data_IF_744381427943
#
_entry.id   IF_744381427943
#
_cell.length_a   1.000
_cell.length_b   1.000
_cell.length_c   1.000
_cell.angle_alpha   90.00
_cell.angle_beta   90.00
_cell.angle_gamma   90.00
#
_symmetry.space_group_name_H-M   'P 1'
#
loop_
_entity.id
_entity.type
_entity.pdbx_description
1 polymer ?
#
# COMPACT_ATOMS: atom_id res chain seq x y z
N UNK A 1 10.35 9.54 12.04
CA UNK A 1 12.04 9.69 12.42
C UNK A 1 12.02 8.58 13.52
N UNK A 2 11.90 8.72 14.82
CA UNK A 2 12.60 7.71 15.41
C UNK A 2 13.70 6.36 14.92
N UNK A 3 13.26 5.51 13.60
CA UNK A 3 13.54 4.91 13.07
C UNK A 3 15.04 5.61 12.64
N UNK A 4 14.74 6.35 11.54
CA UNK A 4 15.74 6.82 11.05
C UNK A 4 17.37 7.46 11.85
N UNK A 5 16.62 8.41 12.67
CA UNK A 5 17.29 8.66 14.30
C UNK A 5 18.38 7.66 14.24
N UNK A 6 17.17 6.41 14.47
CA UNK A 6 18.24 5.02 15.17
C UNK A 6 19.62 4.71 14.64
N UNK A 7 18.96 4.70 13.40
CA UNK A 7 19.93 4.20 12.45
C UNK A 7 21.17 5.28 11.90
N UNK A 8 20.93 6.35 12.33
CA UNK A 8 21.60 7.36 11.83
C UNK A 8 21.82 7.81 10.58
N UNK A 9 20.53 7.64 9.85
CA UNK A 9 20.56 8.00 8.19
C UNK A 9 20.49 9.32 8.25
N UNK A 10 21.54 10.02 7.87
CA UNK A 10 21.87 11.74 7.77
C UNK A 10 21.16 11.02 6.06
N UNK A 11 20.93 11.14 4.90
CA UNK A 11 21.23 11.15 3.85
C UNK A 11 19.43 11.37 3.35
N UNK A 12 18.95 11.97 2.76
CA UNK A 12 17.48 11.94 2.05
C UNK A 12 17.18 10.51 1.51
N UNK A 13 15.86 10.37 2.46
CA UNK A 13 15.24 8.68 1.85
C UNK A 13 14.70 8.44 1.01
N UNK A 14 14.45 7.58 0.15
CA UNK A 14 13.45 7.49 -1.24
C UNK A 14 12.44 6.56 -0.13
N UNK A 15 11.28 7.07 -0.73
CA UNK A 15 10.36 6.09 0.48
C UNK A 15 9.52 4.86 -0.59
N UNK A 16 9.02 4.11 -0.18
CA UNK A 16 8.30 3.14 -1.18
C UNK A 16 6.66 2.87 -0.24
N UNK A 17 6.13 3.14 -0.64
CA UNK A 17 4.41 2.84 -0.02
C UNK A 17 3.25 1.90 -0.85
N UNK A 18 2.67 0.48 -0.46
CA UNK A 18 1.99 -0.01 -0.98
C UNK A 18 0.69 -0.15 -0.67
N UNK A 19 -0.17 -0.26 -1.18
CA UNK A 19 -1.76 -0.17 -0.64
C UNK A 19 -1.69 0.84 0.28
N UNK A 20 -2.15 0.51 1.40
CA UNK A 20 -2.19 0.95 2.66
C UNK A 20 -1.13 1.71 3.07
N UNK A 21 0.03 1.27 2.87
CA UNK A 21 1.53 1.66 2.75
C UNK A 21 1.58 3.15 2.19
N UNK A 22 1.20 3.06 0.58
CA UNK A 22 0.83 4.69 0.10
C UNK A 22 0.41 5.58 1.00
N UNK A 23 -0.45 5.76 1.72
CA UNK A 23 -0.66 7.20 2.52
C UNK A 23 0.15 7.64 3.53
N UNK A 24 0.52 6.17 4.52
CA UNK A 24 1.42 6.17 5.46
C UNK A 24 2.82 7.13 5.21
N UNK A 25 3.66 6.68 3.90
CA UNK A 25 4.66 7.33 3.19
C UNK A 25 4.53 8.50 3.30
N UNK A 26 3.46 8.86 2.41
CA UNK A 26 2.67 9.98 1.78
C UNK A 26 2.59 11.01 3.31
N UNK A 27 2.25 10.72 3.99
CA UNK A 27 1.57 11.87 5.07
C UNK A 27 3.63 11.63 6.38
N UNK A 28 4.34 10.60 6.16
CA UNK A 28 5.55 10.95 6.68
C UNK A 28 6.05 12.16 5.31
N UNK A 29 6.60 11.84 4.63
CA UNK A 29 6.96 13.00 3.19
C UNK A 29 6.40 14.37 3.88
N UNK A 30 5.05 14.55 3.93
CA UNK A 30 4.08 15.46 4.64
C UNK A 30 4.62 16.17 5.48
N UNK A 31 5.04 15.75 6.87
CA UNK A 31 5.58 15.94 7.75
C UNK A 31 7.17 16.41 7.68
N UNK A 32 7.90 15.57 7.09
CA UNK A 32 9.94 15.49 6.81
C UNK A 32 9.83 16.05 5.33
N UNK A 33 9.48 16.74 4.78
CA UNK A 33 9.87 16.71 3.49
C UNK A 33 11.48 16.66 3.20
N UNK A 34 12.04 17.44 4.01
CA UNK A 34 13.78 17.88 4.07
C UNK A 34 14.57 16.57 4.47
N UNK A 35 13.52 14.93 4.66
CA UNK A 35 14.25 13.95 4.91
C UNK A 35 13.68 13.03 3.71
N UNK A 36 12.94 13.74 2.71
CA UNK A 36 12.17 12.44 1.69
C UNK A 36 13.28 12.96 0.44
N UNK A 37 13.99 12.17 -0.23
CA UNK A 37 14.17 12.62 -1.90
C UNK A 37 13.42 11.94 -2.83
N UNK A 38 12.48 11.19 -2.68
CA UNK A 38 11.26 10.67 -3.45
C UNK A 38 10.30 9.64 -2.46
N UNK A 39 9.29 9.73 -3.15
CA UNK A 39 7.92 9.27 -2.71
C UNK A 39 7.83 8.20 -3.72
N UNK A 40 7.00 7.05 -3.70
CA UNK A 40 7.39 5.67 -4.63
C UNK A 40 5.85 5.48 -4.17
N UNK A 41 5.01 5.35 -5.11
CA UNK A 41 3.58 4.32 -4.97
C UNK A 41 3.19 3.23 -5.88
N UNK A 42 2.56 2.31 -4.77
CA UNK A 42 2.18 0.65 -5.77
C UNK A 42 0.86 0.43 -5.10
N UNK A 43 -0.29 0.75 -6.17
CA UNK A 43 -1.56 0.89 -5.77
C UNK A 43 -1.96 1.61 -4.27
N UNK A 44 -1.70 3.30 -4.57
CA UNK A 44 -1.73 3.44 -3.04
C UNK A 44 -3.18 3.46 -2.67
N UNK A 45 -3.99 3.27 -1.48
CA UNK A 45 -5.04 3.39 -0.72
C UNK A 45 -4.93 5.49 -0.81
N UNK A 46 -6.27 5.16 -1.03
CA UNK A 46 -7.08 6.99 -0.35
C UNK A 46 -7.63 7.37 -1.05
N UNK A 47 -8.19 7.02 -2.27
CA UNK A 47 -9.22 7.40 -3.19
C UNK A 47 -10.33 6.53 -3.66
N UNK A 48 -10.84 6.14 -2.37
CA UNK A 48 -11.67 4.59 -2.53
C UNK A 48 -13.37 5.51 -1.95
N UNK A 49 -13.28 6.57 -2.73
CA UNK A 49 -14.55 7.34 -2.04
C UNK A 49 -16.04 6.37 -2.33
N UNK A 50 -16.32 5.45 -3.69
CA UNK A 50 -17.33 4.79 -3.94
C UNK A 50 -17.91 3.74 -2.85
N UNK A 51 -16.62 3.69 -2.38
CA UNK A 51 -16.55 2.27 -0.90
C UNK A 51 -17.45 2.34 0.26
N UNK A 52 -18.63 2.97 0.35
CA UNK A 52 -19.04 2.73 1.56
C UNK A 52 -18.39 1.62 2.08
N UNK A 53 -17.90 2.22 3.54
CA UNK A 53 -17.33 1.58 5.13
C UNK A 53 -18.41 0.52 5.00
N UNK A 54 -18.17 -0.75 5.14
CA UNK A 54 -18.98 -1.89 5.37
C UNK A 54 -19.16 -1.94 6.60
N UNK A 55 -20.31 -1.60 6.81
CA UNK A 55 -21.14 -1.50 8.46
C UNK A 55 -20.41 -1.31 9.22
N UNK A 56 -20.37 -0.15 10.37
CA UNK A 56 -20.09 0.08 11.38
C UNK A 56 -19.99 -0.60 12.68
N UNK A 57 -21.02 -2.03 12.06
CA UNK A 57 -21.79 -3.07 13.24
C UNK A 57 -20.22 -4.44 12.81
N UNK A 58 -19.94 -4.21 11.60
CA UNK A 58 -18.73 -4.98 11.51
C UNK A 58 -17.29 -4.93 12.31
N UNK A 59 -17.22 -3.40 12.34
CA UNK A 59 -16.05 -2.66 13.16
C UNK A 59 -16.32 -3.10 14.25
N UNK A 60 -17.40 -2.91 14.56
CA UNK A 60 -18.33 -2.90 16.36
C UNK A 60 -17.91 -4.17 16.74
N UNK A 61 -18.26 -5.35 16.21
CA UNK A 61 -18.23 -6.89 16.52
C UNK A 61 -16.46 -7.16 16.72
N UNK A 62 -15.71 -6.32 15.61
CA UNK A 62 -14.42 -6.51 15.72
C UNK A 62 -13.77 -5.77 16.69
N UNK A 63 -14.45 -5.17 17.66
CA UNK A 63 -13.45 -4.44 18.39
C UNK A 63 -13.45 -5.03 20.14
N UNK A 64 -14.33 -5.94 20.10
CA UNK A 64 -13.98 -6.72 21.44
C UNK A 64 -12.89 -7.48 21.34
N UNK A 65 -12.03 -7.29 21.94
CA UNK A 65 -10.59 -8.15 21.99
C UNK A 65 -10.85 -9.76 22.21
N UNK A 66 -11.35 -10.23 22.88
CA UNK A 66 -11.85 -11.79 22.87
C UNK A 66 -12.62 -11.92 21.48
N UNK A 67 -13.24 -11.79 21.17
CA UNK A 67 -13.98 -12.31 19.97
C UNK A 67 -13.02 -12.22 18.71
N UNK A 68 -12.26 -11.00 18.23
CA UNK A 68 -11.26 -10.67 17.46
C UNK A 68 -10.08 -12.21 17.30
N UNK A 69 -9.95 -12.69 18.69
CA UNK A 69 -8.62 -13.37 19.15
C UNK A 69 -9.34 -14.53 18.44
N UNK A 70 -10.40 -15.39 18.94
CA UNK A 70 -11.64 -16.00 18.74
C UNK A 70 -11.45 -16.54 17.28
N UNK A 71 -12.29 -15.68 16.61
CA UNK A 71 -12.28 -15.31 15.12
C UNK A 71 -11.09 -15.26 14.08
N UNK A 72 -10.47 -14.89 14.61
CA UNK A 72 -8.80 -14.80 14.43
C UNK A 72 -8.16 -16.31 14.40
N UNK A 73 -8.58 -16.95 14.81
CA UNK A 73 -7.85 -18.45 15.36
C UNK A 73 -8.54 -19.01 14.45
N UNK A 74 -10.22 -19.40 15.02
CA UNK A 74 -10.90 -20.53 14.10
C UNK A 74 -11.81 -19.92 13.24
N UNK A 75 -11.55 -18.75 12.44
CA UNK A 75 -12.09 -18.69 11.45
C UNK A 75 -11.17 -17.69 10.51
N UNK A 76 -9.65 -17.99 10.39
CA UNK A 76 -8.74 -17.03 9.91
C UNK A 76 -9.08 -16.70 8.50
N UNK A 77 -9.84 -17.25 7.43
CA UNK A 77 -10.30 -17.30 5.98
C UNK A 77 -11.52 -16.29 6.47
N UNK A 78 -11.73 -15.59 7.20
CA UNK A 78 -13.13 -14.39 7.62
C UNK A 78 -12.30 -13.53 7.48
N UNK A 79 -11.55 -13.40 8.38
CA UNK A 79 -10.72 -11.81 8.86
C UNK A 79 -9.73 -11.79 7.88
N UNK A 80 -8.82 -12.90 7.19
CA UNK A 80 -7.51 -13.00 6.08
C UNK A 80 -8.13 -12.57 4.68
N UNK A 81 -9.55 -13.10 4.21
CA UNK A 81 -9.44 -13.44 3.18
C UNK A 81 -9.02 -15.21 2.73
N UNK A 82 -8.50 -15.61 3.24
CA UNK A 82 -8.66 -17.06 3.01
C UNK A 82 -9.64 -17.90 2.33
N UNK A 83 -9.01 -18.75 1.22
CA UNK A 83 -9.66 -19.25 0.33
C UNK A 83 -10.17 -18.40 -1.12
N UNK A 84 -10.15 -17.21 -0.78
CA UNK A 84 -11.10 -16.69 -2.27
C UNK A 84 -9.77 -17.04 -2.68
N UNK A 85 -10.50 -17.27 -4.28
CA UNK A 85 -9.09 -17.33 -5.42
C UNK A 85 -8.96 -15.82 -5.50
N UNK A 86 -8.00 -15.38 -5.12
CA UNK A 86 -7.36 -14.22 -5.29
C UNK A 86 -7.22 -14.56 -6.59
N UNK A 87 -7.87 -13.69 -7.66
CA UNK A 87 -7.56 -14.28 -8.94
C UNK A 87 -6.12 -12.99 -9.00
N UNK A 88 -5.14 -13.99 -9.32
CA UNK A 88 -3.56 -13.68 -9.62
C UNK A 88 -3.47 -12.62 -10.89
N UNK A 89 -2.97 -12.19 -11.27
CA UNK A 89 -2.39 -11.19 -12.28
C UNK A 89 -2.15 -12.17 -13.48
N UNK A 90 -2.56 -12.51 -14.72
CA UNK A 90 -2.69 -13.15 -15.66
C UNK A 90 -1.49 -13.30 -16.49
N UNK A 91 -0.57 -12.10 -16.22
CA UNK A 91 0.76 -12.33 -16.96
C UNK A 91 1.94 -13.11 -16.01
N UNK A 92 2.50 -13.63 -16.63
CA UNK A 92 3.77 -14.84 -15.96
C UNK A 92 5.25 -14.63 -16.10
N UNK A 93 5.36 -14.03 -14.69
CA UNK A 93 6.57 -13.15 -14.38
C UNK A 93 7.15 -14.25 -13.65
N UNK A 94 8.39 -14.41 -14.46
CA UNK A 94 9.12 -15.79 -13.45
C UNK A 94 9.66 -15.51 -12.46
N UNK A 95 9.26 -14.60 -11.96
CA UNK A 95 9.99 -14.40 -9.94
C UNK A 95 8.83 -13.85 -9.40
N UNK A 96 7.67 -14.35 -9.91
CA UNK A 96 6.43 -14.45 -9.09
C UNK A 96 6.67 -15.10 -7.48
N UNK A 97 5.84 -14.79 -6.62
CA UNK A 97 5.67 -16.00 -5.58
C UNK A 97 4.47 -16.66 -6.30
N UNK A 98 4.19 -18.14 -5.85
CA UNK A 98 3.22 -18.94 -5.56
C UNK A 98 2.16 -18.84 -4.89
N UNK A 99 1.22 -19.09 -5.04
CA UNK A 99 0.12 -19.40 -3.93
C UNK A 99 0.25 -20.04 -2.69
N UNK A 100 1.59 -20.79 -2.41
CA UNK A 100 1.71 -21.74 -1.61
C UNK A 100 2.94 -20.88 -0.85
N UNK A 101 3.80 -20.12 -1.36
CA UNK A 101 4.57 -19.49 -0.94
C UNK A 101 3.79 -18.53 0.13
N UNK A 102 3.05 -17.69 -0.63
CA UNK A 102 2.40 -16.43 -0.40
C UNK A 102 1.43 -17.12 0.97
N UNK A 103 0.92 -17.58 0.87
CA UNK A 103 0.42 -18.50 2.39
C UNK A 103 1.13 -18.79 2.84
N UNK A 104 2.38 -19.47 3.02
CA UNK A 104 3.35 -19.78 3.90
C UNK A 104 3.68 -18.51 4.40
N UNK A 105 4.25 -17.80 4.10
CA UNK A 105 4.68 -16.17 4.60
C UNK A 105 3.17 -15.59 4.96
N UNK A 106 2.23 -15.57 4.62
CA UNK A 106 0.85 -15.05 5.37
C UNK A 106 0.94 -15.49 6.83
N UNK A 107 0.78 -16.81 6.87
CA UNK A 107 0.63 -17.63 8.06
C UNK A 107 1.63 -17.55 8.90
N UNK A 108 2.75 -17.03 9.13
CA UNK A 108 3.56 -17.04 9.92
C UNK A 108 3.84 -15.82 10.05
N UNK A 109 3.15 -14.34 9.30
CA UNK A 109 3.00 -13.62 10.07
C UNK A 109 1.84 -13.21 11.06
N UNK A 110 0.86 -13.94 11.14
CA UNK A 110 -0.57 -14.27 11.60
C UNK A 110 -0.02 -14.53 13.20
N UNK A 111 1.37 -15.80 13.24
CA UNK A 111 1.65 -16.09 14.57
C UNK A 111 1.95 -14.97 15.30
N UNK A 112 2.95 -13.68 14.89
CA UNK A 112 2.88 -12.91 15.66
C UNK A 112 2.18 -12.31 16.34
N UNK A 113 2.14 -11.77 17.95
CA UNK A 113 1.23 -11.61 18.87
C UNK A 113 0.78 -10.26 18.30
N UNK A 114 -0.08 -9.73 18.24
CA UNK A 114 -0.85 -8.09 17.87
C UNK A 114 -0.90 -7.95 16.72
N UNK A 115 -0.09 -9.13 15.63
CA UNK A 115 -0.97 -9.06 14.10
C UNK A 115 -2.61 -8.63 13.86
N UNK A 116 -3.28 -9.70 14.48
CA UNK A 116 -4.74 -9.49 14.49
C UNK A 116 -5.18 -7.73 14.99
N UNK A 117 -4.53 -7.49 16.00
CA UNK A 117 -5.11 -5.97 16.92
C UNK A 117 -4.32 -4.69 15.78
N UNK A 118 -3.32 -5.54 15.81
CA UNK A 118 -2.95 -4.00 14.43
C UNK A 118 -3.45 -3.41 13.44
N UNK A 119 -3.60 -4.77 12.72
CA UNK A 119 -4.87 -4.96 11.99
C UNK A 119 -6.17 -4.15 11.81
N UNK A 120 -6.81 -4.62 12.67
CA UNK A 120 -8.24 -3.93 13.82
C UNK A 120 -8.25 -2.34 13.79
N UNK A 121 -7.27 -2.17 14.28
CA UNK A 121 -6.73 -0.96 14.98
C UNK A 121 -6.19 0.15 13.81
N UNK A 122 -5.61 -0.32 12.87
CA UNK A 122 -5.73 0.77 11.41
C UNK A 122 -6.76 0.43 11.19
N UNK A 123 -7.54 -0.90 10.73
CA UNK A 123 -8.68 -0.27 10.12
C UNK A 123 -9.92 0.80 9.98
N UNK A 124 -9.76 0.75 12.12
CA UNK A 124 -10.41 1.53 12.52
C UNK A 124 -10.04 3.02 12.90
N UNK A 125 -9.04 3.33 13.14
CA UNK A 125 -8.49 4.46 13.76
C UNK A 125 -7.48 5.26 12.16
N UNK A 126 -7.49 4.66 10.97
CA UNK A 126 -6.68 5.26 9.56
C UNK A 126 -8.09 5.82 7.79
N UNK A 127 -8.20 6.83 7.87
CA UNK A 127 -9.01 6.59 6.76
C UNK A 127 -8.65 6.69 5.94
N UNK A 128 -8.59 5.06 5.54
CA UNK A 128 -8.03 3.92 3.62
C UNK A 128 -8.66 4.59 2.98
N UNK A 129 -9.95 5.30 3.07
CA UNK A 129 -11.09 5.60 1.57
C UNK A 129 -10.51 7.16 1.36
N UNK A 130 -10.51 7.63 2.12
CA UNK A 130 -10.08 9.14 1.38
C UNK A 130 -9.29 9.51 2.34
N UNK A 131 -8.05 9.80 2.06
CA UNK A 131 -6.39 10.60 2.22
C UNK A 131 -6.02 11.85 0.97
N UNK A 132 -6.60 11.86 0.15
CA UNK A 132 -7.14 12.99 -0.90
C UNK A 132 -5.95 14.43 -0.34
N UNK A 133 -6.58 14.85 0.47
CA UNK A 133 -6.08 15.86 1.27
C UNK A 133 -4.26 15.66 1.44
N UNK A 134 -4.00 14.80 1.89
CA UNK A 134 -2.64 14.49 2.11
C UNK A 134 -2.06 14.58 0.55
N UNK A 135 -2.61 14.05 -0.55
CA UNK A 135 -1.64 13.52 -1.57
C UNK A 135 -1.63 15.13 -2.53
N UNK A 136 -3.34 15.83 -2.05
CA UNK A 136 -2.51 17.38 -2.68
C UNK A 136 -1.69 18.28 -1.55
N UNK A 137 -1.77 17.73 -0.57
CA UNK A 137 -0.82 18.49 -0.01
C UNK A 137 0.94 17.69 -0.50
N UNK A 138 0.91 16.60 -0.74
CA UNK A 138 2.21 16.27 -0.76
C UNK A 138 2.63 16.96 -2.42
N UNK A 139 1.25 17.36 -3.41
CA UNK A 139 1.53 17.39 -4.80
C UNK A 139 2.24 19.08 -4.57
N UNK A 140 2.25 19.72 -3.54
CA UNK A 140 2.77 21.27 -3.54
C UNK A 140 4.62 21.15 -3.05
N UNK A 141 4.93 20.05 -2.44
CA UNK A 141 6.30 19.58 -2.21
C UNK A 141 7.32 20.10 -3.02
N UNK A 142 6.95 19.51 -4.40
CA UNK A 142 7.85 19.27 -5.53
C UNK A 142 8.74 17.99 -4.54
N UNK A 143 8.26 17.13 -4.47
CA UNK A 143 9.26 15.84 -3.95
C UNK A 143 8.77 15.05 -5.20
N UNK A 144 10.30 14.51 -6.01
CA UNK A 144 9.72 13.67 -7.00
C UNK A 144 8.70 12.55 -6.41
N UNK A 145 7.97 12.18 -7.66
CA UNK A 145 7.05 11.12 -7.00
C UNK A 145 7.17 10.17 -8.04
N UNK A 146 6.59 8.83 -7.81
CA UNK A 146 5.99 8.25 -8.88
C UNK A 146 4.65 7.07 -8.71
N UNK A 147 4.46 6.63 -9.50
CA UNK A 147 2.94 5.35 -8.85
C UNK A 147 3.03 4.53 -9.99
N UNK A 148 2.60 3.40 -9.50
CA UNK A 148 2.87 2.62 -10.79
C UNK A 148 1.48 1.39 -9.60
N UNK A 149 0.33 1.39 -10.75
CA UNK A 149 -1.07 0.67 -10.77
C UNK A 149 -1.44 -0.57 -11.43
N UNK A 150 -2.65 -1.50 -11.12
CA UNK A 150 -2.63 -2.19 -11.97
C UNK A 150 -4.18 -1.98 -12.61
N UNK A 151 -4.63 -1.89 -13.65
CA UNK A 151 -5.93 -1.66 -14.56
C UNK A 151 -7.18 -2.38 -14.02
N UNK A 152 -6.86 -3.79 -13.36
CA UNK A 152 -7.51 -4.71 -13.10
C UNK A 152 -7.89 -4.58 -11.49
N UNK A 153 -7.47 -3.77 -10.60
CA UNK A 153 -7.34 -3.51 -9.31
C UNK A 153 -8.48 -3.23 -8.93
N UNK A 154 -9.14 -4.51 -8.33
CA UNK A 154 -10.76 -4.69 -7.90
C UNK A 154 -10.40 -4.15 -6.20
N UNK A 155 -9.24 -4.34 -5.50
CA UNK A 155 -9.15 -3.57 -3.97
C UNK A 155 -9.19 -2.31 -4.09
N UNK A 156 -8.14 -1.82 -4.57
CA UNK A 156 -7.65 -0.32 -4.69
C UNK A 156 -8.06 0.20 -5.84
N UNK A 157 -9.53 0.62 -6.71
CA UNK A 157 -9.59 1.02 -8.08
C UNK A 157 -8.82 1.69 -8.64
N UNK A 158 -8.31 1.49 -9.69
CA UNK A 158 -7.21 2.49 -10.45
C UNK A 158 -7.94 3.69 -11.27
N UNK A 159 -9.21 3.72 -10.25
CA UNK A 159 -9.64 5.47 -11.37
C UNK A 159 -9.21 6.30 -10.26
N UNK A 160 -8.73 5.95 -8.86
CA UNK A 160 -8.02 6.71 -8.25
C UNK A 160 -6.86 7.11 -8.72
N UNK A 161 -6.46 6.78 -9.68
CA UNK A 161 -4.74 7.59 -10.72
C UNK A 161 -5.28 8.63 -10.96
N UNK A 162 -6.71 8.72 -11.61
CA UNK A 162 -7.65 10.34 -12.24
C UNK A 162 -7.03 11.31 -11.16
N UNK A 163 -7.64 10.82 -10.14
CA UNK A 163 -7.71 11.76 -8.84
C UNK A 163 -6.15 12.04 -8.64
N UNK A 164 -5.27 11.41 -8.43
CA UNK A 164 -4.11 11.62 -8.00
C UNK A 164 -3.36 12.25 -9.19
N UNK A 165 -3.73 12.19 -10.25
CA UNK A 165 -2.84 12.82 -11.61
C UNK A 165 -2.90 14.27 -11.34
N UNK A 166 -4.70 14.36 -10.75
CA UNK A 166 -5.02 15.94 -11.10
C UNK A 166 -4.71 16.69 -9.71
N UNK A 167 -4.82 15.62 -8.73
CA UNK A 167 -4.24 16.26 -6.87
C UNK A 167 -2.35 16.15 -6.99
N UNK A 168 -1.41 15.66 -7.80
CA UNK A 168 -0.88 15.87 -7.32
C UNK A 168 -0.02 15.84 -9.48
N UNK A 169 -0.01 16.47 -9.65
CA UNK A 169 0.56 16.66 -11.14
C UNK A 169 1.39 16.16 -12.10
N UNK A 170 2.80 16.71 -10.91
CA UNK A 170 3.67 16.62 -11.76
C UNK A 170 4.30 14.74 -11.40
N UNK A 171 3.94 13.86 -11.01
CA UNK A 171 3.92 12.47 -10.52
C UNK A 171 4.07 11.64 -11.28
N UNK A 172 5.07 10.60 -11.89
CA UNK A 172 5.60 9.99 -12.68
C UNK A 172 4.50 8.88 -12.53
N UNK A 173 3.73 8.00 -14.19
CA UNK A 173 2.73 6.91 -13.81
C UNK A 173 2.97 5.78 -14.39
N UNK A 174 2.55 4.42 -13.93
CA UNK A 174 2.62 3.49 -14.91
C UNK A 174 1.33 3.22 -14.77
N UNK A 175 0.21 2.86 -15.36
CA UNK A 175 -0.48 1.60 -15.62
C UNK A 175 -0.35 0.51 -16.06
N UNK A 176 -0.53 -0.85 -15.33
CA UNK A 176 -0.42 -2.26 -15.62
C UNK A 176 -1.29 -2.39 -16.06
N UNK A 177 -1.48 -3.08 -17.90
CA UNK A 177 -2.95 -3.81 -18.39
C UNK A 177 -3.08 -5.36 -18.09
N UNK A 178 -4.15 -5.50 -17.45
CA UNK A 178 -4.94 -6.51 -16.43
C UNK A 178 -3.68 -7.10 -15.38
N UNK A 179 -3.16 -6.14 -14.95
CA UNK A 179 -2.40 -6.15 -13.49
C UNK A 179 -3.49 -6.14 -12.27
N UNK A 180 -3.83 -6.65 -11.00
CA UNK A 180 -4.66 -6.67 -10.35
C UNK A 180 -3.64 -5.61 -8.59
N UNK A 181 -4.22 -6.13 -7.69
CA UNK A 181 -3.95 -5.22 -6.56
C UNK A 181 -2.38 -5.72 -5.93
N UNK A 182 -2.52 -7.32 -6.31
CA UNK A 182 -1.17 -8.01 -6.02
C UNK A 182 0.23 -7.85 -7.05
N UNK A 183 0.56 -6.88 -7.57
CA UNK A 183 1.35 -6.29 -8.07
C UNK A 183 2.70 -6.50 -7.77
N UNK A 184 3.22 -6.42 -6.56
CA UNK A 184 4.58 -6.71 -6.10
C UNK A 184 4.92 -8.04 -5.55
N UNK A 185 4.19 -9.26 -5.51
CA UNK A 185 4.51 -10.15 -5.77
C UNK A 185 3.57 -11.29 -6.87
N UNK A 186 3.41 -11.15 -7.99
CA UNK A 186 2.41 -11.12 -9.15
C UNK A 186 3.69 -10.62 -9.76
N UNK A 187 4.11 -9.41 -10.10
CA UNK A 187 4.64 -8.98 -11.61
C UNK A 187 5.76 -8.10 -10.58
N UNK A 188 6.58 -8.86 -9.61
CA UNK A 188 7.72 -7.95 -9.47
C UNK A 188 8.94 -7.84 -9.86
N UNK A 189 9.17 -8.23 -11.47
CA UNK A 189 10.34 -7.66 -12.27
C UNK A 189 9.67 -6.41 -12.72
N UNK A 190 7.86 -6.41 -13.01
CA UNK A 190 7.66 -5.36 -13.23
C UNK A 190 7.96 -3.83 -13.08
N UNK A 191 7.40 -3.82 -11.21
CA UNK A 191 7.69 -3.24 -10.48
C UNK A 191 8.84 -3.19 -10.31
N UNK A 192 9.32 -3.78 -10.12
CA UNK A 192 10.76 -3.93 -9.51
C UNK A 192 12.07 -2.95 -10.81
N UNK A 193 12.04 -3.04 -11.99
CA UNK A 193 12.15 -2.36 -13.00
C UNK A 193 11.74 -0.46 -12.98
N UNK A 194 10.80 -0.62 -12.79
CA UNK A 194 9.64 0.45 -12.85
C UNK A 194 10.60 1.31 -12.06
N UNK A 195 10.78 0.62 -10.30
CA UNK A 195 10.97 1.35 -9.38
C UNK A 195 12.33 1.68 -9.48
N UNK A 196 13.43 0.92 -9.68
CA UNK A 196 14.14 1.14 -10.62
C UNK A 196 15.27 2.13 -10.85
N UNK A 197 14.15 1.88 -12.17
CA UNK A 197 14.18 3.17 -13.53
C UNK A 197 14.04 4.91 -12.46
N UNK A 198 12.76 4.78 -11.65
CA UNK A 198 12.66 5.82 -11.11
C UNK A 198 13.43 6.73 -10.45
N UNK A 199 13.96 5.59 -9.42
CA UNK A 199 14.91 6.25 -8.34
C UNK A 199 16.50 6.60 -9.10
N UNK A 200 16.94 6.09 -10.07
CA UNK A 200 18.12 6.16 -10.80
C UNK A 200 17.72 7.86 -11.36
N UNK A 201 16.67 8.05 -11.95
CA UNK A 201 16.03 9.11 -12.33
C UNK A 201 16.43 10.03 -11.51
N UNK A 202 15.67 9.96 -10.36
CA UNK A 202 15.43 11.36 -9.17
C UNK A 202 16.75 11.48 -8.47
N UNK A 203 18.10 10.18 -8.47
CA UNK A 203 19.06 10.73 -7.96
C UNK A 203 20.27 11.33 -8.94
N UNK A 204 19.94 11.70 -10.31
CA UNK A 204 20.66 11.89 -11.66
C UNK A 204 20.10 13.36 -11.77
N UNK A 205 19.51 13.52 -11.13
CA UNK A 205 18.64 15.51 -11.38
C UNK A 205 19.24 15.89 -9.86
N UNK A 206 20.62 16.02 -9.15
CA UNK A 206 21.34 16.52 -8.31
C UNK A 206 22.61 16.99 -9.11
#
# INVERSE_FOLDING_TARGET
MELIDYLKIEQKVHLIGYSMGGPIVGHFANENPNKVESVNFIAPAGYMFKRKSQSNVYLKILNVPFITKYISVVFPSLMYGGNSSIKLSTDEDENRLSQNELNAVYRKQMKYEGFTRSLVSTAKNFNLFNTQKMFQELGKKNINSSVIWGDADEVVPSDGLNYLKSDYPNINYKLVKNARHDLTYALPSIVGKFLSEQLLSFSNNE
#
